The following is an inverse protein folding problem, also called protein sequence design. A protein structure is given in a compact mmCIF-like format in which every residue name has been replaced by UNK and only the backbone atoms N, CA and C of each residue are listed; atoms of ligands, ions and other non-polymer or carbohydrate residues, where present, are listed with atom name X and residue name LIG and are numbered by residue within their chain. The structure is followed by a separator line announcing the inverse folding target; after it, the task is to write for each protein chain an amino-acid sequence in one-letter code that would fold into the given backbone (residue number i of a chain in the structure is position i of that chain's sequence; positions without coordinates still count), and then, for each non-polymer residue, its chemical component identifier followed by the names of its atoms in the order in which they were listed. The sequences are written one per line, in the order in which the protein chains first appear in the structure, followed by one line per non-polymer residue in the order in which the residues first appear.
data_IF_245547070045
#
_entry.id   IF_245547070045
#
_cell.length_a   1.000
_cell.length_b   1.000
_cell.length_c   1.000
_cell.angle_alpha   90.00
_cell.angle_beta   90.00
_cell.angle_gamma   90.00
#
_symmetry.space_group_name_H-M   'P 1'
#
loop_
_entity.id
_entity.type
_entity.pdbx_description
1 polymer ?
#
# COMPACT_ATOMS: atom_id res chain seq x y z
N UNK A 1 -24.27 -1.95 19.68
CA UNK A 1 -24.37 -0.74 18.74
C UNK A 1 -23.83 -1.77 17.35
N UNK A 2 -24.67 -1.00 16.04
CA UNK A 2 -24.29 -1.16 14.69
C UNK A 2 -22.86 -0.63 14.20
N UNK A 3 -21.84 -1.31 14.53
CA UNK A 3 -20.79 -0.74 14.30
C UNK A 3 -20.62 -0.54 12.42
N UNK A 4 -20.86 0.95 12.54
CA UNK A 4 -20.95 1.08 11.29
C UNK A 4 -19.64 1.10 10.50
N UNK A 5 -19.02 -0.13 9.87
CA UNK A 5 -17.82 -0.26 9.19
C UNK A 5 -17.72 0.30 8.09
N UNK A 6 -19.13 0.95 7.47
CA UNK A 6 -18.69 1.68 5.92
C UNK A 6 -18.05 3.12 6.64
N UNK A 7 -18.98 4.19 7.99
CA UNK A 7 -18.10 4.76 8.15
C UNK A 7 -16.09 4.81 8.79
N UNK A 8 -16.30 3.80 9.06
CA UNK A 8 -14.49 3.05 9.39
C UNK A 8 -14.04 3.06 7.71
N UNK A 9 -14.48 2.50 7.29
CA UNK A 9 -14.07 2.62 5.78
C UNK A 9 -14.03 4.00 4.91
N UNK A 10 -14.80 4.52 4.99
CA UNK A 10 -14.50 5.98 4.58
C UNK A 10 -13.84 6.85 5.28
N UNK A 11 -14.01 6.83 6.59
CA UNK A 11 -12.59 7.71 7.48
C UNK A 11 -11.12 7.05 6.87
N UNK A 12 -10.64 5.71 6.67
CA UNK A 12 -9.03 5.36 6.23
C UNK A 12 -9.08 5.83 5.01
N UNK A 13 -10.42 5.94 4.13
CA UNK A 13 -10.11 6.83 2.43
C UNK A 13 -9.78 8.06 2.74
N UNK A 14 -10.96 8.77 3.30
CA UNK A 14 -10.52 9.97 3.60
C UNK A 14 -9.16 11.01 3.82
N UNK A 15 -8.62 10.31 5.60
CA UNK A 15 -7.91 10.93 6.35
C UNK A 15 -6.54 11.28 5.59
N UNK A 16 -6.09 10.82 4.36
CA UNK A 16 -4.59 10.83 3.77
C UNK A 16 -5.13 12.18 2.78
N UNK A 17 -6.52 12.46 2.58
CA UNK A 17 -6.44 13.62 1.44
C UNK A 17 -6.93 15.15 2.51
N UNK A 18 -7.23 14.84 3.45
CA UNK A 18 -7.08 16.02 4.62
C UNK A 18 -6.00 16.45 4.83
N UNK A 19 -4.79 15.71 5.36
CA UNK A 19 -3.87 16.58 5.51
C UNK A 19 -2.57 16.19 4.13
N UNK A 20 -2.05 17.39 3.84
CA UNK A 20 -1.09 17.63 2.71
C UNK A 20 -0.08 16.78 2.55
N UNK A 21 0.84 17.19 3.91
CA UNK A 21 2.09 15.58 3.98
C UNK A 21 2.05 14.35 3.65
N UNK A 22 0.46 13.97 4.41
CA UNK A 22 0.02 12.31 3.60
C UNK A 22 -0.16 12.17 2.38
N UNK A 23 -0.69 13.06 1.77
CA UNK A 23 -0.35 13.08 -0.04
C UNK A 23 0.27 12.62 -0.58
N UNK A 24 1.64 13.03 -0.73
CA UNK A 24 2.98 12.60 -0.85
C UNK A 24 2.95 11.22 -1.08
N UNK A 25 2.99 10.54 0.14
CA UNK A 25 3.18 9.27 0.17
C UNK A 25 2.46 8.54 -0.75
N UNK A 26 1.16 8.98 -0.21
CA UNK A 26 0.00 7.93 -1.05
C UNK A 26 -0.48 8.02 -2.64
N UNK A 27 -0.07 9.16 -2.77
CA UNK A 27 0.30 9.31 -4.62
C UNK A 27 0.54 8.10 -5.28
N UNK A 28 1.82 7.81 -5.41
CA UNK A 28 2.88 7.00 -6.14
C UNK A 28 1.66 5.41 -5.95
N UNK A 29 0.99 4.89 -5.05
CA UNK A 29 0.12 3.75 -4.68
C UNK A 29 -0.99 4.24 -5.40
N UNK A 30 -2.01 4.90 -5.71
CA UNK A 30 -3.04 5.71 -6.76
C UNK A 30 -2.84 5.56 -7.48
N UNK A 31 -1.72 6.00 -8.54
CA UNK A 31 -1.17 6.15 -9.79
C UNK A 31 -0.80 4.50 -9.95
N UNK A 32 -0.14 3.82 -9.21
CA UNK A 32 0.19 2.17 -8.55
C UNK A 32 -1.12 1.54 -9.22
N UNK A 33 -2.47 1.78 -8.69
CA UNK A 33 -3.04 0.80 -9.02
C UNK A 33 -3.85 1.60 -10.52
N UNK A 34 -4.17 2.80 -11.13
CA UNK A 34 -4.30 3.20 -11.90
C UNK A 34 -3.66 2.67 -13.03
N UNK A 35 -2.83 2.79 -12.98
CA UNK A 35 -1.90 2.05 -14.33
C UNK A 35 -1.88 0.23 -14.32
N UNK A 36 -1.89 -0.12 -13.07
CA UNK A 36 -2.47 -1.41 -13.37
C UNK A 36 -3.61 -1.84 -13.36
N UNK A 37 -4.70 -0.90 -13.70
CA UNK A 37 -5.73 -1.03 -14.00
C UNK A 37 -5.95 -1.02 -15.67
N UNK A 38 -5.29 -0.08 -15.91
CA UNK A 38 -5.34 0.40 -17.60
C UNK A 38 -4.19 -0.66 -18.34
N UNK A 39 -3.17 -1.69 -17.60
CA UNK A 39 -2.02 -2.75 -18.12
C UNK A 39 -3.14 -4.10 -17.89
N UNK A 40 -2.76 -5.07 -18.87
CA UNK A 40 -2.78 -5.87 -19.09
C UNK A 40 -2.73 -6.86 -17.55
N UNK A 41 -3.81 -7.65 -17.46
CA UNK A 41 -3.48 -8.68 -15.83
C UNK A 41 -2.55 -9.71 -15.87
N UNK A 42 -2.07 -9.83 -16.95
CA UNK A 42 -0.14 -10.56 -16.89
C UNK A 42 0.76 -10.05 -15.68
N UNK A 43 1.50 -10.59 -14.91
CA UNK A 43 2.42 -10.09 -14.65
C UNK A 43 3.64 -9.69 -15.49
N UNK A 44 4.29 -8.49 -15.20
CA UNK A 44 5.08 -8.13 -16.41
C UNK A 44 6.17 -7.10 -15.28
N UNK A 45 6.92 -7.40 -15.79
CA UNK A 45 8.50 -6.85 -14.89
C UNK A 45 8.60 -5.16 -15.03
N UNK A 46 7.83 -4.34 -15.84
CA UNK A 46 7.18 -3.09 -15.66
C UNK A 46 5.93 -3.06 -14.25
N UNK A 47 5.20 -3.63 -14.23
CA UNK A 47 4.09 -3.49 -13.28
C UNK A 47 5.07 -3.81 -11.91
N UNK A 48 5.87 -4.81 -12.04
CA UNK A 48 6.59 -5.46 -10.70
C UNK A 48 7.57 -3.97 -10.37
N UNK A 49 8.36 -3.23 -11.20
CA UNK A 49 9.29 -2.20 -11.08
C UNK A 49 7.71 -0.82 -10.30
N UNK A 50 7.12 -0.64 -10.99
CA UNK A 50 6.20 0.55 -10.73
C UNK A 50 5.53 -0.24 -8.82
N UNK A 51 5.30 -0.99 -8.67
CA UNK A 51 4.80 -1.43 -7.62
C UNK A 51 5.64 -2.01 -6.12
N UNK A 52 7.34 -1.83 -6.60
CA UNK A 52 8.15 -2.17 -6.09
C UNK A 52 8.40 -0.51 -5.26
N UNK A 53 8.04 0.29 -6.65
CA UNK A 53 8.44 1.65 -5.90
C UNK A 53 7.55 2.54 -5.16
N UNK A 54 6.01 1.49 -5.34
CA UNK A 54 4.95 2.36 -4.69
C UNK A 54 5.45 1.94 -3.40
N UNK A 55 6.02 0.65 -3.15
CA UNK A 55 5.92 0.06 -1.61
C UNK A 55 6.94 0.72 -1.02
N UNK A 56 8.24 0.75 -1.49
CA UNK A 56 9.22 0.91 -0.94
C UNK A 56 8.89 2.57 -0.69
N UNK A 57 8.60 3.56 -1.17
CA UNK A 57 8.29 5.09 -1.01
C UNK A 57 6.88 4.85 0.04
N UNK A 58 6.11 4.21 0.29
CA UNK A 58 5.51 4.08 1.18
C UNK A 58 5.99 3.60 2.31
N UNK A 59 7.13 2.77 2.36
CA UNK A 59 7.69 2.15 3.65
C UNK A 59 8.58 3.87 3.93
N UNK A 60 9.50 4.20 2.90
CA UNK A 60 10.09 5.29 3.25
C UNK A 60 9.38 6.58 3.97
N UNK A 61 7.90 6.37 3.58
CA UNK A 61 7.21 7.70 3.87
C UNK A 61 6.86 7.29 6.01
N UNK A 62 6.61 6.15 5.96
CA UNK A 62 6.34 5.80 7.16
C UNK A 62 7.43 5.90 8.08
N UNK A 63 8.74 5.67 7.53
CA UNK A 63 9.93 5.53 8.10
C UNK A 63 10.38 7.01 8.28
N UNK A 64 10.39 8.09 7.72
CA UNK A 64 10.75 9.39 7.48
C UNK A 64 10.71 10.11 9.27
N UNK A 65 9.66 10.06 9.65
CA UNK A 65 9.49 11.04 10.68
C UNK A 65 10.37 10.32 11.72
N UNK A 66 10.85 8.68 11.79
CA UNK A 66 12.09 8.38 12.48
C UNK A 66 12.93 8.80 12.00
N UNK A 67 13.32 9.01 11.09
CA UNK A 67 14.79 9.65 10.70
C UNK A 67 14.98 10.98 11.45
N UNK A 68 15.41 11.16 12.39
CA UNK A 68 16.12 12.55 13.03
C UNK A 68 17.38 13.13 12.22
N UNK A 69 16.64 14.17 11.90
CA UNK A 69 17.94 14.80 10.60
C UNK A 69 18.54 15.68 11.69
N UNK A 70 19.00 15.37 12.98
CA UNK A 70 19.99 16.09 13.44
C UNK A 70 21.47 15.77 13.94
N UNK A 71 22.33 15.64 13.13
CA UNK A 71 23.60 15.71 12.97
C UNK A 71 24.66 14.36 12.70
N UNK A 72 23.47 12.88 13.67
CA UNK A 72 23.62 11.87 13.39
C UNK A 72 22.60 10.62 13.09
N UNK A 73 23.01 9.91 12.00
CA UNK A 73 22.15 8.94 11.62
C UNK A 73 21.92 8.14 12.47
N UNK A 74 20.74 8.48 13.65
CA UNK A 74 20.48 7.79 15.05
C UNK A 74 18.88 7.32 14.24
N UNK A 75 18.91 6.14 13.82
CA UNK A 75 17.40 5.50 13.77
C UNK A 75 16.74 5.32 15.17
N UNK A 76 16.00 6.16 15.94
CA UNK A 76 14.80 5.94 17.13
C UNK A 76 13.57 5.19 16.50
N UNK A 77 13.75 4.04 16.43
CA UNK A 77 12.44 3.55 16.28
C UNK A 77 11.47 3.47 17.32
N UNK A 78 12.14 3.86 18.39
CA UNK A 78 11.31 3.32 19.96
C UNK A 78 9.88 3.70 20.08
N UNK A 79 9.50 5.13 19.38
CA UNK A 79 8.29 5.63 19.31
C UNK A 79 7.14 4.52 18.32
N UNK A 80 7.71 3.65 16.93
CA UNK A 80 6.86 3.11 16.37
C UNK A 80 6.17 1.94 17.36
N UNK A 81 5.00 1.45 17.12
CA UNK A 81 4.19 0.27 17.23
C UNK A 81 4.83 -0.85 16.79
N UNK A 82 5.27 -2.16 17.70
CA UNK A 82 5.71 -3.12 17.01
C UNK A 82 4.97 -3.68 15.65
N UNK A 83 3.81 -3.46 15.35
CA UNK A 83 3.11 -3.39 14.75
C UNK A 83 3.58 -2.59 13.69
N UNK A 84 3.37 -1.71 13.76
CA UNK A 84 3.92 -0.90 12.72
C UNK A 84 5.29 -0.90 11.90
N UNK A 85 6.42 -1.23 12.64
CA UNK A 85 7.43 -1.89 12.68
C UNK A 85 7.32 -3.09 11.45
N UNK A 86 6.71 -4.28 12.02
CA UNK A 86 6.76 -5.24 11.09
C UNK A 86 5.79 -5.26 9.74
N UNK A 87 4.84 -4.63 10.12
CA UNK A 87 4.33 -3.78 9.00
C UNK A 87 5.01 -3.49 7.86
N UNK A 88 5.86 -2.37 7.93
CA UNK A 88 6.99 -1.46 7.52
C UNK A 88 7.74 -2.40 6.81
N UNK A 89 8.70 -3.15 7.85
CA UNK A 89 9.37 -3.92 7.07
C UNK A 89 8.89 -4.65 6.40
N UNK A 90 7.88 -5.67 6.16
CA UNK A 90 7.54 -6.84 5.35
C UNK A 90 7.26 -5.84 4.37
N UNK A 91 6.64 -4.69 4.02
CA UNK A 91 6.53 -3.99 2.76
C UNK A 91 7.62 -3.14 1.92
N UNK A 92 8.63 -2.65 2.92
CA UNK A 92 9.73 -2.89 2.41
C UNK A 92 10.56 -3.66 1.90
N UNK A 93 10.47 -5.08 2.13
CA UNK A 93 11.00 -5.98 1.77
C UNK A 93 10.16 -6.40 0.63
N UNK A 94 9.22 -6.67 0.60
CA UNK A 94 7.95 -6.87 -0.95
C UNK A 94 8.28 -6.19 -1.41
N UNK A 95 8.56 -4.67 -1.51
CA UNK A 95 9.14 -3.48 -2.14
C UNK A 95 10.40 -3.44 -3.13
N UNK A 96 11.18 -4.12 -2.36
CA UNK A 96 12.75 -4.10 -2.71
C UNK A 96 12.79 -5.61 -3.70
N UNK A 97 11.93 -6.56 -3.25
CA UNK A 97 11.80 -7.99 -3.69
C UNK A 97 11.39 -7.39 -5.53
N UNK A 98 10.16 -6.81 -5.06
CA UNK A 98 9.32 -6.19 -6.49
C UNK A 98 10.42 -5.52 -7.58
N UNK A 99 10.97 -4.49 -7.26
CA UNK A 99 11.64 -3.82 -7.58
C UNK A 99 13.04 -4.36 -8.51
N UNK A 100 13.61 -5.35 -7.67
CA UNK A 100 14.92 -5.60 -8.09
C UNK A 100 14.00 -7.24 -9.22
N UNK A 101 13.33 -7.85 -8.24
CA UNK A 101 12.73 -8.98 -9.83
C UNK A 101 12.33 -8.07 -11.28
N UNK A 102 11.62 -7.12 -11.05
CA UNK A 102 11.43 -6.03 -11.96
C UNK A 102 13.11 -5.63 -13.17
N UNK A 103 14.21 -5.17 -12.11
CA UNK A 103 14.98 -4.42 -12.82
C UNK A 103 15.92 -5.29 -13.07
N UNK A 104 16.23 -6.50 -12.58
CA UNK A 104 17.14 -7.98 -12.89
C UNK A 104 16.08 -8.33 -14.25
N UNK A 105 15.04 -8.56 -14.75
CA UNK A 105 14.22 -9.13 -15.31
C UNK A 105 14.09 -10.73 -15.20
N UNK A 106 14.06 -10.92 -13.76
CA UNK A 106 14.10 -12.42 -13.26
C UNK A 106 13.16 -12.54 -12.08
N UNK A 107 11.87 -13.11 -12.35
CA UNK A 107 10.98 -13.67 -11.10
C UNK A 107 11.82 -14.54 -10.24
N UNK A 108 11.73 -14.71 -9.08
CA UNK A 108 12.47 -15.71 -8.09
C UNK A 108 11.00 -17.08 -8.50
N UNK A 109 11.05 -17.75 -8.32
CA UNK A 109 10.66 -19.61 -8.51
C UNK A 109 9.21 -19.03 -8.17
N UNK A 110 9.17 -18.59 -7.17
CA UNK A 110 7.71 -18.49 -6.53
C UNK A 110 6.99 -16.99 -6.56
N UNK A 111 7.71 -16.30 -7.07
CA UNK A 111 7.24 -14.44 -7.10
C UNK A 111 6.89 -14.01 -7.67
N UNK A 112 6.08 -14.67 -9.21
CA UNK A 112 5.28 -13.74 -10.24
C UNK A 112 4.07 -13.78 -9.61
N UNK A 113 3.26 -13.59 -8.58
CA UNK A 113 2.87 -13.11 -7.47
C UNK A 113 3.25 -11.69 -7.39
N UNK A 114 4.35 -11.49 -7.21
CA UNK A 114 4.76 -9.75 -7.23
C UNK A 114 4.65 -8.73 -8.53
N UNK A 115 4.01 -9.50 -9.55
CA UNK A 115 3.88 -9.12 -11.11
C UNK A 115 2.15 -8.74 -10.89
N UNK A 116 1.05 -9.11 -9.89
CA UNK A 116 0.07 -9.26 -10.22
C UNK A 116 -0.27 -7.70 -8.62
N UNK A 117 -0.32 -6.53 -9.05
CA UNK A 117 -0.02 -5.62 -8.14
C UNK A 117 -1.49 -4.95 -7.59
N UNK A 118 -2.57 -5.49 -8.33
CA UNK A 118 -3.73 -4.75 -7.88
C UNK A 118 -3.94 -4.95 -6.76
N UNK A 119 -4.44 -5.99 -6.48
CA UNK A 119 -4.79 -6.29 -4.58
C UNK A 119 -3.81 -5.46 -3.73
N UNK A 120 -2.40 -6.04 -4.09
CA UNK A 120 -1.28 -5.31 -3.38
C UNK A 120 -1.72 -3.97 -3.08
N UNK A 121 -2.17 -2.89 -4.21
CA UNK A 121 -1.92 -1.48 -4.28
C UNK A 121 -3.55 -1.46 -3.83
N UNK A 122 -4.57 -1.92 -3.77
CA UNK A 122 -5.52 -1.78 -2.89
C UNK A 122 -5.92 -1.98 -1.20
N UNK A 123 -4.80 -2.86 -1.25
CA UNK A 123 -4.40 -3.30 0.55
C UNK A 123 -3.84 -2.11 0.91
N UNK A 124 -2.30 -1.71 0.31
CA UNK A 124 -1.56 -0.82 0.48
C UNK A 124 -2.67 0.64 0.89
N UNK A 125 -3.46 1.33 0.19
CA UNK A 125 -4.07 2.01 -0.17
C UNK A 125 -4.71 2.17 1.55
N UNK A 126 -5.08 0.93 2.08
CA UNK A 126 -6.09 1.16 2.66
C UNK A 126 -5.65 0.78 3.65
N UNK A 127 -4.62 0.39 4.04
CA UNK A 127 -3.38 0.33 5.49
C UNK A 127 -2.28 1.34 5.90
N UNK A 128 -2.60 2.30 4.78
CA UNK A 128 -1.87 3.41 4.54
C UNK A 128 -1.75 4.63 6.06
N UNK A 129 -3.10 4.74 6.29
CA UNK A 129 -3.83 5.63 7.17
C UNK A 129 -3.67 4.81 8.86
N UNK A 130 -3.42 3.51 8.93
CA UNK A 130 -3.31 2.83 9.65
C UNK A 130 -1.56 2.88 10.33
N UNK A 131 -0.85 3.35 9.22
CA UNK A 131 0.46 2.82 9.47
C UNK A 131 1.11 4.79 9.25
N UNK A 132 0.35 5.69 8.91
CA UNK A 132 0.52 6.78 8.91
C UNK A 132 1.36 7.36 10.55
N UNK A 133 2.82 7.88 10.71
CA UNK A 133 3.56 8.29 11.76
C UNK A 133 3.23 9.98 12.11
N UNK A 134 2.02 10.77 11.10
CA UNK A 134 1.21 11.92 11.54
C UNK A 134 0.65 11.36 12.11
N UNK A 135 0.73 12.25 13.72
CA UNK A 135 -0.35 12.06 14.79
C UNK A 135 -1.76 12.70 14.41
N UNK A 136 -1.95 13.34 13.68
CA UNK A 136 -3.46 14.15 12.65
C UNK A 136 -3.92 12.99 11.96
N UNK A 137 -2.76 12.14 11.30
CA UNK A 137 -3.36 10.70 10.10
C UNK A 137 -3.35 9.79 11.02
N UNK A 138 -3.02 9.34 12.57
CA UNK A 138 -2.70 8.19 12.71
C UNK A 138 -3.91 7.44 13.69
N UNK A 139 -4.37 6.79 12.28
CA UNK A 139 -5.56 5.68 12.77
C UNK A 139 -5.09 4.15 13.80
N UNK A 140 -4.98 4.13 14.83
CA UNK A 140 -4.66 2.82 15.45
C UNK A 140 -5.33 2.06 15.03
N UNK A 141 -4.15 0.81 14.93
CA UNK A 141 -4.92 -0.02 14.50
C UNK A 141 -5.67 -1.20 15.85
N UNK A 142 -7.30 -1.41 15.35
CA UNK A 142 -8.32 -2.15 16.13
C UNK A 142 -8.56 -3.01 14.96
N UNK A 143 -9.24 -3.85 15.54
CA UNK A 143 -10.11 -5.17 14.86
C UNK A 143 -11.05 -4.48 13.69
N UNK A 144 -11.72 -3.66 14.74
CA UNK A 144 -12.65 -3.01 13.68
C UNK A 144 -12.50 -2.48 11.89
N UNK A 145 -11.61 -1.91 12.39
CA UNK A 145 -10.60 -1.14 10.87
C UNK A 145 -9.96 -2.78 10.21
N UNK A 146 -9.99 -3.49 10.44
CA UNK A 146 -9.10 -4.40 10.02
C UNK A 146 -10.07 -5.25 9.22
N UNK A 147 -11.54 -5.33 9.88
CA UNK A 147 -12.83 -6.46 9.60
C UNK A 147 -13.41 -4.88 8.62
N UNK A 148 -13.01 -3.89 8.70
CA UNK A 148 -13.37 -3.10 7.56
C UNK A 148 -12.02 -3.61 6.20
N UNK A 149 -11.51 -2.96 6.46
CA UNK A 149 -10.75 -3.44 5.50
C UNK A 149 -10.75 -4.66 5.11
N UNK A 150 -10.70 -5.80 5.42
CA UNK A 150 -11.17 -7.11 4.74
C UNK A 150 -12.39 -7.02 4.09
N UNK A 151 -13.59 -6.61 4.93
CA UNK A 151 -15.12 -6.76 4.30
C UNK A 151 -15.12 -5.65 2.95
N UNK A 152 -14.49 -4.81 3.10
CA UNK A 152 -14.34 -3.16 1.28
C UNK A 152 -13.57 -3.71 0.68
N UNK A 153 -12.20 -3.80 0.97
CA UNK A 153 -10.74 -3.70 0.14
C UNK A 153 -10.88 -4.84 -0.83
N UNK A 154 -11.64 -6.40 0.18
CA UNK A 154 -11.76 -7.79 -0.77
C UNK A 154 -12.61 -7.41 -2.32
N UNK A 155 -14.01 -7.17 -1.61
CA UNK A 155 -14.99 -7.05 -2.53
C UNK A 155 -15.01 -5.50 -3.65
N UNK A 156 -14.32 -4.62 -3.29
CA UNK A 156 -13.73 -3.63 -4.16
C UNK A 156 -12.79 -4.07 -5.20
N UNK A 157 -11.88 -5.18 -4.58
CA UNK A 157 -11.13 -5.87 -5.66
C UNK A 157 -11.53 -6.26 -6.38
N UNK A 158 -12.55 -7.38 -5.59
CA UNK A 158 -13.16 -8.58 -6.64
C UNK A 158 -14.18 -7.52 -7.96
N UNK A 159 -14.90 -6.63 -7.36
CA UNK A 159 -15.59 -6.16 -8.50
C UNK A 159 -14.90 -5.00 -9.44
N UNK A 160 -13.92 -4.61 -9.13
CA UNK A 160 -12.65 -4.09 -10.18
C UNK A 160 -11.79 -4.97 -10.74
N UNK A 161 -11.60 -6.19 -10.27
CA UNK A 161 -10.94 -7.64 -10.96
C UNK A 161 -11.89 -8.24 -12.41
N UNK A 162 -13.01 -8.34 -11.65
CA UNK A 162 -13.87 -9.06 -12.62
C UNK A 162 -15.15 -8.28 -13.37
N UNK A 163 -15.59 -7.01 -12.98
CA UNK A 163 -15.93 -6.05 -13.52
C UNK A 163 -15.79 -5.09 -14.87
N UNK A 164 -14.02 -5.20 -14.94
CA UNK A 164 -13.06 -4.46 -15.83
C UNK A 164 -12.30 -5.94 -16.65
N UNK A 165 -12.89 -7.33 -16.07
CA UNK A 165 -12.81 -8.28 -16.95
C UNK A 165 -13.14 -8.25 -19.17
N UNK A 166 -14.98 -7.67 -18.97
CA UNK A 166 -15.11 -7.73 -19.98
C UNK A 166 -14.40 -6.52 -21.03
N UNK A 167 -14.11 -5.70 -20.43
CA UNK A 167 -13.25 -4.50 -21.38
C UNK A 167 -11.70 -4.95 -21.80
N UNK A 168 -11.58 -5.46 -21.07
CA UNK A 168 -9.99 -6.06 -20.88
C UNK A 168 -10.04 -7.33 -21.83
N UNK A 169 -10.80 -8.02 -22.18
CA UNK A 169 -11.18 -9.05 -23.56
C UNK A 169 -11.64 -8.36 -24.59
N UNK A 170 -11.95 -7.37 -24.83
CA UNK A 170 -11.97 -6.57 -26.07
C UNK A 170 -11.41 -6.43 -26.84
N UNK A 171 -10.12 -6.47 -26.96
CA UNK A 171 -8.63 -6.69 -27.78
C UNK A 171 -7.98 -8.21 -27.97
#
# INVERSE_FOLDING_TARGET
MIYNHWSAFAELIRTPFIHLESIWGIVPLYFGLLLSEMTSAKASFRTAIQTGFSFVWAAAQWLYPYLKWQGGTQLELKPMSSINLVVTLLVLAFGLAALISGLLKRFPRYGRFLGYTRFANYFMIAIFPLQSPIRACHLPWTWERLIAIAMFAMPVWLVLHFGLMPVRNGK
#
